data_IF_602217890047
#
_entry.id   IF_602217890047
#
_cell.length_a   1.000
_cell.length_b   1.000
_cell.length_c   1.000
_cell.angle_alpha   90.00
_cell.angle_beta   90.00
_cell.angle_gamma   90.00
#
_symmetry.space_group_name_H-M   'P 1'
#
loop_
_entity.id
_entity.type
_entity.pdbx_description
1 polymer ?
#
# COMPACT_ATOMS: atom_id res chain seq x y z
N UNK A 1 22.85 3.53 -23.93
CA UNK A 1 22.26 4.37 -22.52
C UNK A 1 22.91 3.35 -21.46
N UNK A 2 23.30 3.59 -19.79
CA UNK A 2 23.78 2.58 -19.57
C UNK A 2 22.73 1.77 -18.52
N UNK A 3 23.15 0.36 -17.96
CA UNK A 3 22.19 0.00 -17.47
C UNK A 3 21.78 0.61 -16.00
N UNK A 4 22.34 1.08 -15.28
CA UNK A 4 22.07 2.06 -14.39
C UNK A 4 21.21 3.09 -14.69
N UNK A 5 21.45 3.66 -15.73
CA UNK A 5 20.17 4.71 -16.31
C UNK A 5 19.09 4.41 -16.59
N UNK A 6 19.16 3.21 -17.25
CA UNK A 6 17.66 2.40 -17.38
C UNK A 6 16.82 2.25 -16.22
N UNK A 7 17.97 1.16 -15.36
CA UNK A 7 17.09 0.95 -14.13
C UNK A 7 17.12 2.11 -13.55
N UNK A 8 17.37 3.03 -13.57
CA UNK A 8 16.65 4.48 -12.57
C UNK A 8 15.49 5.14 -13.71
N UNK A 9 15.64 4.88 -14.69
CA UNK A 9 14.25 5.32 -15.66
C UNK A 9 13.18 4.88 -15.19
N UNK A 10 13.28 3.59 -15.84
CA UNK A 10 11.78 1.98 -15.23
C UNK A 10 11.57 2.22 -13.37
N UNK A 11 12.51 2.45 -12.80
CA UNK A 11 12.49 2.81 -11.20
C UNK A 11 11.50 4.37 -10.95
N UNK A 12 11.85 5.19 -11.84
CA UNK A 12 11.16 6.52 -11.71
C UNK A 12 10.32 6.71 -12.49
N UNK A 13 9.60 6.09 -13.44
CA UNK A 13 8.31 5.95 -14.18
C UNK A 13 7.56 5.30 -13.38
N UNK A 14 7.93 3.86 -12.64
CA UNK A 14 7.40 3.17 -12.00
C UNK A 14 6.77 4.09 -10.38
N UNK A 15 7.60 4.65 -9.66
CA UNK A 15 7.32 5.48 -9.00
C UNK A 15 6.19 6.46 -9.05
N UNK A 16 6.50 7.24 -10.27
CA UNK A 16 5.56 8.05 -10.56
C UNK A 16 3.81 7.69 -11.00
N UNK A 17 4.14 6.38 -11.61
CA UNK A 17 2.64 6.08 -12.14
C UNK A 17 1.98 5.30 -10.72
N UNK A 18 2.88 4.58 -9.70
CA UNK A 18 2.44 4.77 -8.62
C UNK A 18 1.98 5.42 -7.78
N UNK A 19 2.75 6.74 -7.52
CA UNK A 19 2.19 7.94 -6.95
C UNK A 19 1.26 8.88 -7.42
N UNK A 20 0.97 8.45 -8.49
CA UNK A 20 -0.45 8.93 -9.44
C UNK A 20 -1.37 8.74 -9.33
N UNK A 21 -1.46 7.38 -9.39
CA UNK A 21 -2.55 6.69 -9.14
C UNK A 21 -2.76 6.47 -7.45
N UNK A 22 -1.79 6.22 -6.22
CA UNK A 22 -2.10 6.44 -5.37
C UNK A 22 -2.92 8.45 -5.08
N UNK A 23 -2.69 9.06 -5.32
CA UNK A 23 -2.78 10.37 -5.01
C UNK A 23 -4.62 11.07 -5.85
N UNK A 24 -4.47 9.92 -7.09
CA UNK A 24 -5.84 10.72 -7.98
C UNK A 24 -6.65 9.77 -7.32
N UNK A 25 -6.46 8.06 -7.39
CA UNK A 25 -7.55 7.17 -6.90
C UNK A 25 -7.95 7.29 -5.26
N UNK A 26 -6.54 7.83 -4.31
CA UNK A 26 -7.23 7.39 -3.19
C UNK A 26 -6.93 8.17 -2.33
N UNK A 27 -6.15 9.45 -2.72
CA UNK A 27 -6.22 10.88 -1.99
C UNK A 27 -5.14 10.47 -0.94
N UNK A 28 -3.91 9.64 -0.93
CA UNK A 28 -2.89 9.52 -0.51
C UNK A 28 -3.58 8.19 0.29
N UNK A 29 -4.94 8.24 0.83
CA UNK A 29 -5.72 7.06 1.70
C UNK A 29 -5.99 6.11 1.72
N UNK A 30 -5.30 4.85 1.37
CA UNK A 30 -5.82 3.48 1.03
C UNK A 30 -7.15 3.32 2.02
N UNK A 31 -7.34 3.80 3.69
CA UNK A 31 -8.50 3.34 4.39
C UNK A 31 -8.50 5.22 4.78
N UNK A 32 -10.01 5.59 4.61
CA UNK A 32 -9.80 6.61 5.47
C UNK A 32 -11.41 6.38 6.20
N UNK A 33 -12.02 7.35 6.95
CA UNK A 33 -13.33 6.80 7.58
C UNK A 33 -13.57 8.94 7.76
N UNK A 34 -14.82 9.37 7.76
CA UNK A 34 -15.12 10.52 8.08
C UNK A 34 -16.38 10.52 8.97
N UNK A 35 -17.04 11.28 9.86
CA UNK A 35 -18.50 11.48 10.29
C UNK A 35 -19.33 12.16 9.81
N UNK A 36 -20.16 12.36 9.26
CA UNK A 36 -20.99 13.12 8.57
C UNK A 36 -22.02 14.02 8.96
N UNK A 37 -22.57 15.14 8.51
CA UNK A 37 -23.50 16.24 9.36
C UNK A 37 -24.89 15.34 10.32
N UNK A 38 -24.62 14.04 10.26
CA UNK A 38 -25.62 13.31 10.85
C UNK A 38 -25.07 12.54 12.31
N UNK A 39 -24.00 12.61 12.67
CA UNK A 39 -23.30 12.23 13.06
C UNK A 39 -22.66 10.77 12.70
N UNK A 40 -22.79 9.97 11.40
CA UNK A 40 -22.50 8.90 11.06
C UNK A 40 -21.26 8.59 10.54
N UNK A 41 -20.72 7.10 10.97
CA UNK A 41 -19.59 6.64 10.28
C UNK A 41 -19.59 6.45 8.72
N UNK A 42 -18.66 6.83 8.10
CA UNK A 42 -18.50 6.73 6.96
C UNK A 42 -17.27 6.11 6.66
N UNK A 43 -17.24 4.78 5.99
CA UNK A 43 -15.62 4.74 5.91
C UNK A 43 -15.24 4.72 4.15
N UNK A 44 -14.19 4.39 4.03
CA UNK A 44 -14.09 4.68 2.34
C UNK A 44 -12.46 3.56 2.06
N UNK A 45 -12.49 2.74 1.17
CA UNK A 45 -11.58 1.65 1.13
C UNK A 45 -11.24 1.95 -0.54
N UNK A 46 -10.05 2.27 -0.70
CA UNK A 46 -9.58 2.76 -2.09
C UNK A 46 -10.16 1.94 -3.43
N UNK A 47 -10.47 0.85 -3.02
CA UNK A 47 -10.64 -0.04 -4.15
C UNK A 47 -12.51 0.06 -4.30
N UNK A 48 -13.37 0.13 -3.07
CA UNK A 48 -14.78 0.60 -3.26
C UNK A 48 -15.14 1.82 -3.28
N UNK A 49 -16.34 2.50 -3.70
CA UNK A 49 -16.53 4.10 -3.33
C UNK A 49 -17.26 3.42 -1.62
N UNK A 50 -17.32 4.86 -1.08
CA UNK A 50 -17.76 4.81 0.25
C UNK A 50 -18.64 3.70 0.62
N UNK A 51 -18.46 3.03 1.39
CA UNK A 51 -19.62 2.57 1.87
C UNK A 51 -20.11 2.95 3.26
N UNK A 52 -21.50 3.54 3.24
CA UNK A 52 -21.80 4.33 4.36
C UNK A 52 -22.17 3.13 5.13
N UNK A 53 -21.80 2.82 6.34
CA UNK A 53 -21.60 2.03 7.04
C UNK A 53 -22.46 1.80 8.49
N UNK A 54 -23.59 2.04 8.22
CA UNK A 54 -24.63 2.57 9.27
C UNK A 54 -24.99 3.27 9.76
N UNK A 55 -26.29 3.91 10.33
CA UNK A 55 -27.48 5.13 10.49
C UNK A 55 -27.50 5.30 11.84
N UNK A 56 -26.26 4.98 12.59
CA UNK A 56 -25.97 4.73 14.42
C UNK A 56 -25.00 6.00 14.60
N UNK A 57 -25.96 6.67 15.44
CA UNK A 57 -24.93 8.23 16.32
C UNK A 57 -23.62 7.83 16.66
N UNK A 58 -22.73 8.24 16.32
CA UNK A 58 -21.64 7.96 17.07
C UNK A 58 -20.86 9.04 17.40
N UNK A 59 -21.62 9.87 18.23
CA UNK A 59 -21.04 11.49 18.32
C UNK A 59 -20.66 11.01 20.25
N UNK A 60 -20.77 10.23 20.51
CA UNK A 60 -20.23 9.86 22.01
C UNK A 60 -19.40 8.97 21.72
N UNK A 61 -18.71 8.63 20.88
CA UNK A 61 -17.52 7.58 20.17
C UNK A 61 -16.38 8.23 20.07
N UNK A 62 -16.44 9.54 20.55
CA UNK A 62 -14.97 9.69 19.71
C UNK A 62 -13.06 9.60 20.63
N UNK A 63 -13.33 8.58 21.64
CA UNK A 63 -12.36 7.80 21.63
C UNK A 63 -12.15 6.78 20.79
N UNK A 64 -12.97 5.93 20.71
CA UNK A 64 -13.01 4.51 19.78
C UNK A 64 -12.84 5.21 18.61
N UNK A 65 -13.41 6.12 17.56
CA UNK A 65 -13.07 6.96 16.70
C UNK A 65 -11.44 6.80 16.56
N UNK A 66 -10.78 7.67 17.50
CA UNK A 66 -9.55 7.83 17.38
C UNK A 66 -8.71 7.01 17.37
N UNK A 67 -8.48 5.66 17.93
CA UNK A 67 -8.57 4.41 18.15
C UNK A 67 -8.30 4.46 16.89
N UNK A 68 -9.36 3.87 15.73
CA UNK A 68 -9.42 3.45 14.75
C UNK A 68 -8.76 4.47 13.63
N UNK A 69 -9.44 5.82 14.15
CA UNK A 69 -7.97 6.65 13.11
C UNK A 69 -6.86 6.39 12.57
N UNK A 70 -6.08 5.88 14.33
CA UNK A 70 -4.44 5.78 14.42
C UNK A 70 -4.63 4.80 13.93
N UNK A 71 -4.61 3.62 13.53
CA UNK A 71 -4.61 2.37 13.28
C UNK A 71 -4.62 2.30 11.19
N UNK A 72 -6.20 2.81 10.97
CA UNK A 72 -6.58 3.73 9.44
C UNK A 72 -4.65 4.16 9.11
N UNK A 73 -4.02 5.23 9.97
CA UNK A 73 -3.20 5.90 9.69
C UNK A 73 -1.53 5.72 9.72
N UNK A 74 -1.55 4.34 10.64
CA UNK A 74 -0.56 3.50 10.61
C UNK A 74 -0.78 2.46 9.57
N UNK A 75 -2.02 2.09 8.67
CA UNK A 75 -1.69 1.19 7.51
C UNK A 75 -1.60 1.63 6.61
N UNK A 76 -2.04 2.82 6.52
CA UNK A 76 -1.58 3.70 5.14
C UNK A 76 -0.49 4.16 5.23
N UNK A 77 0.06 4.50 6.29
CA UNK A 77 1.81 4.67 6.43
C UNK A 77 2.50 3.60 5.69
N UNK A 78 2.36 1.79 6.22
CA UNK A 78 3.22 1.47 5.44
C UNK A 78 2.25 0.59 3.94
N UNK A 79 1.17 0.91 3.06
CA UNK A 79 1.07 0.90 2.39
C UNK A 79 1.78 2.11 1.45
N UNK A 80 2.14 2.93 1.96
CA UNK A 80 2.74 3.94 1.43
C UNK A 80 4.05 3.36 0.99
N UNK A 81 4.79 3.05 2.44
CA UNK A 81 6.23 2.18 2.36
C UNK A 81 6.31 0.98 1.14
N UNK A 82 5.25 0.13 0.89
CA UNK A 82 4.54 -0.46 -0.21
C UNK A 82 5.05 0.08 -1.51
N UNK A 83 4.08 1.32 -1.92
CA UNK A 83 4.44 1.88 -2.57
C UNK A 83 5.51 2.32 -3.20
N UNK A 84 6.43 2.59 -2.63
CA UNK A 84 8.18 3.43 -2.35
C UNK A 84 8.72 2.06 -2.80
N UNK A 85 8.73 1.06 -2.01
CA UNK A 85 9.39 0.19 -2.43
C UNK A 85 8.73 -0.86 -3.63
N UNK A 86 8.02 -1.11 -3.80
CA UNK A 86 7.15 -1.92 -5.13
C UNK A 86 8.13 -1.49 -6.78
N UNK A 87 8.25 -0.38 -7.08
CA UNK A 87 8.98 0.23 -8.37
C UNK A 87 10.52 -0.26 -8.00
N UNK A 88 11.08 -0.28 -6.85
CA UNK A 88 12.54 -0.95 -6.83
C UNK A 88 12.65 -2.60 -7.42
N UNK A 89 11.62 -3.24 -7.26
CA UNK A 89 11.32 -4.75 -7.59
C UNK A 89 10.98 -4.39 -9.24
N UNK A 90 9.91 -3.62 -9.55
CA UNK A 90 9.43 -3.60 -11.12
C UNK A 90 10.98 -3.23 -12.05
N UNK A 91 11.81 -2.11 -11.49
CA UNK A 91 12.71 -1.69 -12.07
C UNK A 91 13.85 -2.84 -12.10
N UNK A 92 14.22 -3.67 -11.33
CA UNK A 92 15.17 -4.67 -11.27
C UNK A 92 14.33 -5.53 -11.97
N UNK A 93 13.72 -5.85 -12.35
CA UNK A 93 12.68 -7.15 -12.94
C UNK A 93 12.91 -6.78 -14.29
N UNK A 94 12.78 -5.78 -14.72
CA UNK A 94 12.77 -5.27 -15.78
C UNK A 94 13.83 -5.35 -16.84
N UNK A 95 15.02 -4.71 -15.42
CA UNK A 95 16.66 -4.89 -16.47
C UNK A 95 16.62 -6.58 -16.32
N UNK A 96 17.00 -7.41 -15.54
CA UNK A 96 17.32 -8.93 -15.34
C UNK A 96 16.12 -9.49 -16.44
N UNK A 97 15.12 -9.38 -17.14
CA UNK A 97 14.66 -10.07 -17.90
C UNK A 97 14.88 -9.25 -19.21
N UNK A 98 15.49 -8.21 -19.28
CA UNK A 98 15.81 -7.55 -20.79
C UNK A 98 17.42 -8.74 -21.06
N UNK A 99 16.78 -9.19 -22.40
CA UNK A 99 18.06 -10.04 -23.41
C UNK A 99 19.41 -9.25 -23.48
N UNK A 100 18.56 -7.86 -23.98
CA UNK A 100 19.81 -6.91 -24.67
C UNK A 100 20.40 -6.10 -23.27
N UNK A 101 20.50 -6.36 -21.93
CA UNK A 101 21.37 -6.00 -20.95
C UNK A 101 21.44 -7.08 -20.22
N UNK A 102 20.75 -8.09 -20.18
CA UNK A 102 21.76 -9.92 -19.38
C UNK A 102 21.06 -10.42 -19.65
N UNK A 103 21.14 -10.80 -21.08
CA UNK A 103 21.47 -12.08 -21.77
C UNK A 103 22.04 -13.04 -21.62
N UNK A 104 23.16 -12.95 -21.97
CA UNK A 104 24.37 -14.08 -21.50
C UNK A 104 25.09 -13.70 -20.30
N UNK A 105 24.37 -12.73 -19.41
CA UNK A 105 25.58 -12.15 -18.09
C UNK A 105 25.65 -13.08 -17.08
N UNK A 106 26.93 -13.61 -16.86
CA UNK A 106 27.55 -15.07 -16.35
C UNK A 106 27.06 -14.89 -14.73
N UNK A 107 26.05 -13.63 -14.20
CA UNK A 107 25.83 -13.23 -12.69
C UNK A 107 24.49 -13.18 -12.95
N UNK A 108 23.60 -13.55 -13.93
CA UNK A 108 22.13 -12.64 -13.93
C UNK A 108 21.17 -13.96 -13.19
N UNK A 109 21.47 -14.91 -13.05
CA UNK A 109 20.84 -15.98 -12.68
C UNK A 109 21.01 -15.81 -11.00
N UNK A 110 22.10 -15.65 -10.60
CA UNK A 110 22.66 -15.19 -9.36
C UNK A 110 21.80 -13.70 -8.85
N UNK A 111 21.49 -12.83 -9.83
CA UNK A 111 20.64 -11.71 -9.12
C UNK A 111 19.48 -11.85 -9.17
N UNK A 112 18.96 -12.52 -9.99
CA UNK A 112 17.55 -12.91 -10.26
C UNK A 112 17.41 -13.35 -8.80
N UNK A 113 18.26 -14.52 -8.42
CA UNK A 113 17.73 -15.35 -6.62
C UNK A 113 17.97 -14.44 -6.12
N UNK A 114 18.81 -13.53 -6.05
CA UNK A 114 18.70 -12.53 -4.48
C UNK A 114 17.50 -11.72 -4.77
N UNK A 115 17.15 -11.15 -6.13
CA UNK A 115 15.64 -9.92 -6.25
C UNK A 115 14.61 -10.65 -5.46
N UNK A 116 14.39 -12.19 -6.10
CA UNK A 116 13.21 -13.29 -5.93
C UNK A 116 13.56 -13.20 -4.08
N UNK A 117 14.77 -13.79 -3.57
CA UNK A 117 14.79 -13.48 -2.53
C UNK A 117 14.06 -12.81 -1.53
N UNK A 118 14.66 -11.57 -1.64
CA UNK A 118 14.53 -10.35 -1.05
C UNK A 118 12.78 -9.81 -1.29
N UNK A 119 12.39 -10.16 -2.90
CA UNK A 119 10.97 -9.79 -2.99
C UNK A 119 9.90 -10.89 -2.25
N UNK A 120 10.43 -12.15 -2.06
CA UNK A 120 9.73 -12.73 -1.23
C UNK A 120 9.28 -12.83 0.56
N UNK A 121 10.65 -12.03 0.58
CA UNK A 121 10.70 -11.54 2.29
C UNK A 121 9.75 -10.14 2.60
N UNK A 122 9.78 -9.30 1.46
CA UNK A 122 9.01 -8.23 1.18
C UNK A 122 7.19 -8.70 1.44
N UNK A 123 6.80 -9.80 0.68
CA UNK A 123 5.66 -10.03 0.46
C UNK A 123 5.05 -10.75 1.34
N UNK A 124 5.83 -11.26 2.24
CA UNK A 124 5.82 -11.94 3.01
C UNK A 124 5.50 -11.26 4.43
N UNK A 125 6.41 -9.76 4.74
CA UNK A 125 6.34 -8.87 5.71
C UNK A 125 4.93 -8.19 5.09
N UNK A 126 4.21 -7.88 3.72
CA UNK A 126 3.83 -7.19 3.70
C UNK A 126 2.26 -7.72 3.95
N UNK A 127 2.14 -9.31 3.57
CA UNK A 127 0.62 -9.97 4.26
C UNK A 127 0.75 -9.93 5.22
N UNK A 128 1.74 -9.84 6.18
CA UNK A 128 1.62 -9.75 7.55
C UNK A 128 1.27 -8.63 8.37
N UNK A 129 1.71 -7.37 7.64
CA UNK A 129 1.31 -5.97 7.68
C UNK A 129 -0.40 -5.97 7.47
N UNK A 130 -0.82 -6.48 5.90
CA UNK A 130 -2.16 -6.41 6.08
C UNK A 130 -2.93 -6.85 6.98
N UNK A 131 -2.43 -8.36 7.11
CA UNK A 131 -3.87 -9.33 7.95
C UNK A 131 -3.57 -8.54 9.41
N UNK A 132 -2.72 -7.98 10.11
CA UNK A 132 -2.53 -7.72 11.34
C UNK A 132 -3.24 -6.33 11.37
N UNK A 133 -3.13 -5.18 10.43
CA UNK A 133 -3.92 -3.77 10.56
C UNK A 133 -5.55 -4.21 10.26
N UNK A 134 -5.64 -5.03 9.68
CA UNK A 134 -7.59 -5.01 9.34
C UNK A 134 -7.65 -5.74 10.15
N UNK A 135 -7.21 -7.36 10.97
CA UNK A 135 -7.94 -7.19 12.64
C UNK A 135 -7.37 -5.80 12.93
N UNK A 136 -7.11 -5.14 13.95
CA UNK A 136 -6.71 -4.21 14.45
C UNK A 136 -8.06 -3.02 13.89
N UNK A 137 -8.30 -2.63 12.76
CA UNK A 137 -9.20 -2.00 12.05
C UNK A 137 -10.36 -2.02 12.14
N UNK A 138 -10.81 -3.44 11.83
CA UNK A 138 -12.14 -4.32 12.01
C UNK A 138 -12.47 -4.28 13.60
N UNK A 139 -11.64 -4.91 14.68
CA UNK A 139 -11.99 -4.90 15.95
C UNK A 139 -12.47 -3.26 16.52
N UNK A 140 -11.54 -1.96 16.20
CA UNK A 140 -11.87 -0.81 15.89
C UNK A 140 -13.17 0.05 15.95
N UNK A 141 -13.50 -0.76 14.45
CA UNK A 141 -14.51 -0.73 14.21
C UNK A 141 -15.90 -1.06 14.58
N UNK A 142 -15.43 -1.92 15.13
CA UNK A 142 -17.03 -3.08 16.19
C UNK A 142 -16.86 -1.96 17.34
N UNK A 143 -15.47 -1.91 18.22
CA UNK A 143 -15.67 -0.78 19.30
C UNK A 143 -16.79 0.63 18.73
N UNK A 144 -16.34 1.10 17.81
CA UNK A 144 -17.15 2.06 17.40
C UNK A 144 -18.42 2.19 17.49
N UNK A 145 -19.57 0.25 17.27
CA UNK A 145 -20.35 0.34 16.23
C UNK A 145 -21.21 0.00 17.83
N UNK A 146 -20.82 -0.88 18.25
CA UNK A 146 -21.47 -1.95 19.43
C UNK A 146 -20.72 -1.73 20.81
#
# INVERSE_FOLDING_TARGET
>A
MSKKKIWGLAFSISLLSMLTIYGLAMDFEFLKYEVNEKHQLVMYDGLNGPNPIINSDVSEEQESLSVMGSYMSQFNRWFLAGILIAPFFIASYYLLFSEKWMGDHPKKKKYLSWTLSANGVVITIAVFVWVHYIELVNEAYHNVLF
#
